data_IF_389356727230
#
_entry.id   IF_389356727230
#
_cell.length_a   1.000
_cell.length_b   1.000
_cell.length_c   1.000
_cell.angle_alpha   90.00
_cell.angle_beta   90.00
_cell.angle_gamma   90.00
#
_symmetry.space_group_name_H-M   'P 1'
#
loop_
_entity.id
_entity.type
_entity.pdbx_description
1 polymer ?
#
# COMPACT_ATOMS: atom_id res chain seq x y z
N UNK A 1 -11.15 -23.51 -18.20
CA UNK A 1 -12.28 -24.00 -19.12
C UNK A 1 -13.27 -22.51 -18.34
N UNK A 2 -13.77 -22.50 -17.32
CA UNK A 2 -14.84 -21.72 -16.82
C UNK A 2 -13.99 -20.56 -17.28
N UNK A 3 -13.61 -19.90 -16.54
CA UNK A 3 -12.61 -18.38 -16.72
C UNK A 3 -12.55 -18.10 -18.43
N UNK A 4 -12.10 -19.16 -19.26
CA UNK A 4 -11.56 -18.87 -20.53
C UNK A 4 -12.94 -18.74 -21.52
N UNK A 5 -14.15 -19.41 -21.22
CA UNK A 5 -15.16 -19.54 -22.08
C UNK A 5 -16.01 -17.98 -21.14
N UNK A 6 -15.94 -17.57 -19.89
CA UNK A 6 -16.11 -16.16 -19.51
C UNK A 6 -15.22 -15.01 -20.11
N UNK A 7 -14.30 -15.10 -20.80
CA UNK A 7 -13.70 -14.11 -21.22
C UNK A 7 -13.57 -14.12 -22.30
N UNK A 8 -14.31 -15.26 -23.18
CA UNK A 8 -13.96 -15.55 -24.93
C UNK A 8 -15.80 -14.49 -25.08
N UNK A 9 -16.85 -14.90 -24.08
CA UNK A 9 -18.44 -14.68 -23.92
C UNK A 9 -18.33 -12.95 -23.92
N UNK A 10 -17.36 -12.19 -23.31
CA UNK A 10 -16.82 -10.99 -22.89
C UNK A 10 -16.21 -10.42 -24.36
N UNK A 11 -15.44 -11.06 -24.77
CA UNK A 11 -14.81 -10.46 -26.03
C UNK A 11 -16.06 -10.36 -27.13
N UNK A 12 -16.61 -11.61 -27.45
CA UNK A 12 -17.54 -11.65 -28.33
C UNK A 12 -18.67 -10.68 -28.11
N UNK A 13 -19.46 -10.45 -26.74
CA UNK A 13 -20.61 -9.52 -26.61
C UNK A 13 -19.68 -7.95 -26.07
N UNK A 14 -19.06 -7.64 -25.99
CA UNK A 14 -18.04 -6.34 -25.91
C UNK A 14 -18.34 -5.55 -27.57
N UNK A 15 -19.70 -4.13 -27.13
CA UNK A 15 -19.58 -3.48 -28.35
C UNK A 15 -18.48 -2.44 -29.43
N UNK A 16 -17.42 -2.77 -28.97
CA UNK A 16 -16.37 -2.42 -29.16
C UNK A 16 -15.06 -2.95 -28.65
N UNK A 17 -14.12 -3.52 -29.81
CA UNK A 17 -12.97 -4.32 -29.17
C UNK A 17 -11.93 -3.10 -28.01
N UNK A 18 -11.75 -1.61 -28.75
CA UNK A 18 -11.01 -0.42 -28.35
C UNK A 18 -11.44 -0.12 -26.61
N UNK A 19 -13.10 0.05 -27.12
CA UNK A 19 -13.52 0.11 -25.13
C UNK A 19 -12.83 -1.36 -24.07
N UNK A 20 -13.05 -2.23 -25.12
CA UNK A 20 -12.74 -3.51 -24.23
C UNK A 20 -11.50 -3.10 -23.74
N UNK A 21 -10.62 -3.08 -24.35
CA UNK A 21 -8.71 -2.67 -24.08
C UNK A 21 -8.77 -1.26 -22.93
N UNK A 22 -9.40 -0.87 -23.41
CA UNK A 22 -9.15 0.66 -22.26
C UNK A 22 -9.58 0.39 -20.92
N UNK A 23 -10.39 -0.75 -20.97
CA UNK A 23 -11.05 -1.32 -19.55
C UNK A 23 -9.88 -1.82 -18.22
N UNK A 24 -9.62 -1.38 -17.56
CA UNK A 24 -8.57 -1.96 -17.06
C UNK A 24 -8.99 -3.19 -15.95
N UNK A 25 -10.35 -3.51 -15.88
CA UNK A 25 -11.14 -4.58 -15.38
C UNK A 25 -11.34 -5.42 -16.65
N UNK A 26 -11.00 -5.68 -17.75
CA UNK A 26 -10.72 -6.76 -18.75
C UNK A 26 -9.18 -7.31 -18.77
N UNK A 27 -8.05 -5.69 -18.21
CA UNK A 27 -6.54 -6.54 -18.36
C UNK A 27 -6.29 -7.97 -16.71
N UNK A 28 -7.11 -7.26 -16.05
CA UNK A 28 -6.84 -8.17 -14.58
C UNK A 28 -7.86 -9.52 -15.20
N UNK A 29 -9.00 -9.54 -15.84
CA UNK A 29 -9.52 -11.42 -16.27
C UNK A 29 -8.53 -11.73 -17.12
N UNK A 30 -7.60 -11.17 -18.34
CA UNK A 30 -6.81 -11.58 -18.67
C UNK A 30 -5.64 -12.20 -17.92
N UNK A 31 -4.89 -11.29 -17.30
CA UNK A 31 -3.91 -11.64 -16.79
C UNK A 31 -4.13 -13.04 -15.31
N UNK A 32 -5.62 -13.15 -15.07
CA UNK A 32 -5.99 -14.78 -14.59
C UNK A 32 -6.23 -15.70 -15.36
N UNK A 33 -6.39 -15.73 -16.55
CA UNK A 33 -6.26 -16.79 -17.33
C UNK A 33 -5.13 -17.20 -18.03
N UNK A 34 -4.22 -16.05 -18.52
CA UNK A 34 -2.28 -16.28 -18.74
C UNK A 34 -2.02 -17.30 -17.78
N UNK A 35 -1.56 -17.40 -17.03
CA UNK A 35 -0.98 -18.44 -16.54
C UNK A 35 -1.46 -20.07 -16.47
N UNK A 36 -2.22 -20.25 -16.51
CA UNK A 36 -3.23 -21.55 -17.06
C UNK A 36 -2.54 -21.88 -18.52
N UNK A 37 -2.68 -20.89 -19.62
CA UNK A 37 -2.08 -21.60 -21.25
C UNK A 37 -1.02 -21.71 -21.18
N UNK A 38 -0.19 -20.61 -19.65
CA UNK A 38 1.83 -20.17 -20.02
C UNK A 38 2.32 -21.83 -19.12
N UNK A 39 1.54 -22.54 -18.61
CA UNK A 39 1.62 -23.60 -18.00
C UNK A 39 0.99 -24.75 -18.66
N UNK A 40 0.13 -25.01 -19.33
CA UNK A 40 0.09 -25.96 -20.28
C UNK A 40 0.86 -26.52 -21.70
N UNK A 41 0.98 -24.90 -21.91
CA UNK A 41 2.14 -24.84 -23.19
C UNK A 41 3.69 -25.30 -22.65
N UNK A 42 4.35 -24.67 -21.40
CA UNK A 42 5.24 -25.44 -20.85
C UNK A 42 4.92 -26.89 -20.47
N UNK A 43 4.24 -27.31 -20.44
CA UNK A 43 3.92 -28.48 -20.01
C UNK A 43 3.62 -29.95 -21.44
N UNK A 44 3.02 -29.05 -22.23
CA UNK A 44 2.66 -29.87 -23.65
C UNK A 44 4.51 -29.60 -24.46
N UNK A 45 5.11 -28.76 -24.32
CA UNK A 45 6.35 -28.19 -25.07
C UNK A 45 7.60 -29.41 -24.18
N UNK A 46 7.52 -29.48 -23.16
CA UNK A 46 8.29 -30.39 -22.36
C UNK A 46 8.19 -32.15 -22.46
N UNK A 47 6.66 -32.25 -23.06
CA UNK A 47 6.14 -33.63 -22.95
C UNK A 47 6.57 -33.61 -24.53
N UNK A 48 6.90 -32.76 -25.55
CA UNK A 48 7.12 -32.81 -27.09
C UNK A 48 9.05 -33.25 -27.24
N UNK A 49 9.26 -32.58 -26.71
CA UNK A 49 10.76 -32.15 -26.62
C UNK A 49 12.08 -32.72 -25.39
N UNK A 50 11.79 -33.70 -24.27
CA UNK A 50 12.89 -34.03 -23.39
C UNK A 50 13.67 -33.45 -23.25
N UNK A 51 13.43 -31.89 -22.56
CA UNK A 51 14.83 -31.29 -22.30
C UNK A 51 14.46 -30.97 -21.05
N UNK A 52 15.58 -32.03 -20.42
CA UNK A 52 16.03 -32.13 -19.29
C UNK A 52 17.22 -30.78 -19.18
N UNK A 53 16.18 -29.40 -18.29
CA UNK A 53 17.09 -28.62 -17.32
C UNK A 53 16.61 -27.45 -17.21
N UNK A 54 16.24 -27.16 -18.32
CA UNK A 54 15.33 -25.62 -18.43
C UNK A 54 14.38 -25.16 -17.83
N UNK A 55 13.38 -26.36 -17.49
CA UNK A 55 11.95 -26.17 -17.60
C UNK A 55 11.87 -25.94 -16.06
N UNK A 56 13.07 -26.01 -15.24
CA UNK A 56 12.87 -25.47 -13.81
C UNK A 56 12.61 -24.50 -13.62
N UNK A 57 13.33 -23.32 -14.43
CA UNK A 57 13.15 -22.13 -14.45
C UNK A 57 11.68 -21.51 -14.54
N UNK A 58 11.24 -22.40 -15.58
CA UNK A 58 9.96 -21.45 -16.24
C UNK A 58 8.93 -22.32 -15.41
N UNK A 59 8.84 -23.22 -14.68
CA UNK A 59 8.10 -24.07 -13.77
C UNK A 59 7.82 -23.39 -11.94
N UNK A 60 9.23 -22.45 -11.83
CA UNK A 60 9.24 -21.69 -11.05
C UNK A 60 8.49 -20.68 -10.82
N UNK A 61 8.89 -19.82 -12.13
CA UNK A 61 7.89 -18.33 -12.66
C UNK A 61 6.52 -18.61 -12.56
N UNK A 62 6.33 -19.89 -13.32
CA UNK A 62 4.65 -20.60 -12.93
C UNK A 62 4.11 -20.40 -11.88
N UNK A 63 4.91 -20.66 -10.88
CA UNK A 63 4.26 -20.52 -9.40
C UNK A 63 4.42 -19.27 -8.95
N UNK A 64 4.74 -18.57 -9.33
CA UNK A 64 4.36 -16.79 -9.12
C UNK A 64 3.80 -16.38 -9.73
N UNK A 65 3.67 -16.54 -10.68
CA UNK A 65 1.90 -16.49 -11.67
C UNK A 65 0.87 -16.84 -11.51
N UNK A 66 0.82 -17.83 -10.23
CA UNK A 66 -0.28 -18.48 -9.48
C UNK A 66 -1.07 -16.95 -9.00
N UNK A 67 -0.21 -16.31 -8.11
CA UNK A 67 -0.07 -14.65 -7.46
C UNK A 67 -1.04 -14.28 -8.07
N UNK A 68 -1.06 -13.80 -9.17
CA UNK A 68 -1.86 -12.99 -10.17
C UNK A 68 -3.59 -13.43 -9.85
N UNK A 69 -3.75 -14.56 -9.46
CA UNK A 69 -5.34 -15.08 -9.00
C UNK A 69 -5.45 -14.44 -8.15
N UNK A 70 -4.52 -13.93 -7.19
CA UNK A 70 -5.21 -12.76 -5.64
C UNK A 70 -5.57 -11.33 -6.25
N UNK A 71 -4.91 -10.87 -7.40
CA UNK A 71 -5.66 -9.89 -8.56
C UNK A 71 -7.03 -10.32 -8.60
N UNK A 72 -7.73 -11.41 -8.77
CA UNK A 72 -9.45 -11.60 -8.44
C UNK A 72 -10.06 -11.46 -7.33
N UNK A 73 -9.52 -10.87 -6.21
CA UNK A 73 -10.36 -10.26 -5.26
C UNK A 73 -10.69 -9.00 -5.00
N UNK A 74 -9.57 -8.20 -6.05
CA UNK A 74 -9.89 -6.94 -6.58
C UNK A 74 -11.59 -6.87 -7.19
N UNK A 75 -11.51 -7.70 -7.89
CA UNK A 75 -13.19 -8.03 -8.62
C UNK A 75 -14.08 -8.12 -7.52
N UNK A 76 -14.22 -8.81 -6.31
CA UNK A 76 -14.72 -8.73 -5.09
C UNK A 76 -15.16 -7.61 -4.29
N UNK A 77 -13.94 -6.52 -4.20
CA UNK A 77 -13.83 -5.38 -3.97
C UNK A 77 -14.20 -4.05 -4.73
N UNK A 78 -14.73 -4.35 -5.72
CA UNK A 78 -15.20 -3.32 -7.01
C UNK A 78 -16.83 -3.92 -6.99
N UNK A 79 -17.07 -4.67 -6.60
CA UNK A 79 -18.53 -5.15 -6.39
C UNK A 79 -19.31 -4.84 -5.17
N UNK A 80 -18.63 -4.60 -3.81
CA UNK A 80 -18.97 -4.21 -2.69
C UNK A 80 -19.07 -3.28 -2.41
N UNK A 81 -20.36 -2.56 -2.51
CA UNK A 81 -20.78 -0.60 -2.91
C UNK A 81 -19.92 -0.40 -0.82
N UNK A 82 -20.07 -1.13 -0.45
CA UNK A 82 -19.17 -0.33 0.69
C UNK A 82 -17.78 -0.80 0.62
N UNK A 83 -16.83 -1.67 0.13
CA UNK A 83 -15.66 -0.94 -0.10
C UNK A 83 -15.09 -0.10 -1.05
N UNK A 84 -16.23 -0.08 -2.20
CA UNK A 84 -16.19 1.30 -3.19
C UNK A 84 -15.97 2.60 -2.56
N UNK A 85 -17.15 2.52 -1.86
CA UNK A 85 -17.28 3.82 -0.80
C UNK A 85 -16.26 4.15 -0.05
N UNK A 86 -15.17 2.90 0.73
CA UNK A 86 -14.20 3.45 1.43
C UNK A 86 -13.07 3.62 0.57
N UNK A 87 -13.24 2.57 -0.57
CA UNK A 87 -12.02 3.25 -1.52
C UNK A 87 -11.97 4.68 -2.12
N UNK A 88 -13.17 4.86 -2.44
CA UNK A 88 -13.23 6.34 -2.94
C UNK A 88 -13.11 7.39 -1.54
N UNK A 89 -13.28 7.06 -0.37
CA UNK A 89 -13.08 8.09 1.11
C UNK A 89 -11.13 7.79 1.13
N UNK A 90 -10.64 6.69 0.90
CA UNK A 90 -9.74 6.48 1.13
C UNK A 90 -8.65 7.63 -0.30
N UNK A 91 -9.29 7.82 -1.48
CA UNK A 91 -8.74 8.34 -2.23
C UNK A 91 -8.90 9.58 -2.09
N UNK A 92 -9.44 10.41 -1.62
CA UNK A 92 -10.01 11.91 -1.46
C UNK A 92 -9.42 12.75 0.02
N UNK A 93 -8.99 11.16 0.85
CA UNK A 93 -7.83 11.62 1.97
C UNK A 93 -6.62 11.17 1.47
N UNK A 94 -6.19 10.57 0.34
CA UNK A 94 -5.02 10.63 0.09
C UNK A 94 -4.06 11.56 0.26
N UNK A 95 -4.62 12.72 -0.02
CA UNK A 95 -2.98 13.57 -0.34
C UNK A 95 -3.48 14.31 0.90
N UNK A 96 -4.18 14.08 2.03
CA UNK A 96 -3.94 14.59 3.82
C UNK A 96 -3.23 13.50 4.28
N UNK A 97 -3.24 11.74 4.20
CA UNK A 97 -1.81 11.00 3.83
C UNK A 97 -1.24 11.51 3.76
N UNK A 98 -0.96 11.54 2.77
CA UNK A 98 0.43 12.10 1.74
C UNK A 98 1.09 13.16 2.88
N UNK A 99 0.86 14.48 3.02
CA UNK A 99 1.03 15.47 3.84
C UNK A 99 1.42 14.90 5.26
N UNK A 100 0.38 14.15 5.45
CA UNK A 100 0.94 13.51 7.34
C UNK A 100 1.83 12.81 6.99
N UNK A 101 2.68 12.07 6.08
CA UNK A 101 4.01 11.30 5.94
C UNK A 101 4.50 12.23 5.72
N UNK A 102 4.78 13.23 4.86
CA UNK A 102 5.71 14.30 4.59
C UNK A 102 6.26 14.87 6.01
N UNK A 103 5.01 15.45 7.58
CA UNK A 103 5.31 15.89 8.16
C UNK A 103 6.35 14.96 9.18
N UNK A 104 5.56 13.67 9.40
CA UNK A 104 6.47 12.47 10.18
C UNK A 104 7.26 12.69 9.53
N UNK A 105 7.72 12.14 8.25
CA UNK A 105 9.67 11.79 8.04
C UNK A 105 10.24 13.46 8.29
N UNK A 106 9.80 14.67 8.25
CA UNK A 106 10.46 15.82 8.31
C UNK A 106 10.60 16.19 9.62
N UNK A 107 10.04 15.85 10.36
CA UNK A 107 9.85 15.63 11.98
C UNK A 107 11.23 14.90 12.28
N UNK A 108 10.77 13.77 11.77
CA UNK A 108 12.42 12.32 11.76
C UNK A 108 13.47 12.94 11.60
N UNK A 109 13.33 13.37 10.59
CA UNK A 109 14.63 13.73 10.24
C UNK A 109 15.42 14.78 10.86
N UNK A 110 14.52 15.80 11.21
CA UNK A 110 14.65 17.03 12.26
C UNK A 110 15.58 16.72 13.24
N UNK A 111 14.60 16.10 14.32
CA UNK A 111 15.39 15.28 15.66
C UNK A 111 16.13 14.43 15.33
N UNK A 112 16.23 13.39 13.77
CA UNK A 112 17.32 12.32 13.87
C UNK A 112 18.40 12.99 13.38
N UNK A 113 18.84 14.05 13.29
CA UNK A 113 19.90 14.95 12.57
C UNK A 113 20.31 15.75 14.20
N UNK A 114 19.82 16.09 14.42
CA UNK A 114 19.76 16.86 16.13
C UNK A 114 20.49 15.93 16.58
N UNK A 115 19.86 14.59 17.08
CA UNK A 115 20.41 13.24 17.48
C UNK A 115 22.03 13.14 17.24
N UNK A 116 22.31 13.17 15.80
CA UNK A 116 23.32 12.31 14.86
C UNK A 116 24.26 13.97 15.77
N UNK A 117 24.02 14.64 15.68
CA UNK A 117 25.16 15.77 16.20
C UNK A 117 25.39 15.40 17.21
N UNK A 118 24.46 15.68 18.53
CA UNK A 118 24.46 14.98 19.96
C UNK A 118 25.52 14.03 20.40
N UNK A 119 25.48 13.09 19.46
CA UNK A 119 25.95 11.51 19.85
C UNK A 119 26.72 11.04 19.05
N UNK A 120 27.24 11.73 18.10
CA UNK A 120 28.45 11.10 16.85
C UNK A 120 29.65 11.37 17.70
N UNK A 121 29.84 11.72 18.34
CA UNK A 121 31.11 11.57 19.40
C UNK A 121 31.06 10.81 20.24
N UNK A 122 30.33 10.64 21.02
CA UNK A 122 29.83 9.74 21.70
C UNK A 122 29.82 7.98 21.60
N UNK A 123 28.80 8.08 20.37
CA UNK A 123 27.70 6.84 20.42
C UNK A 123 27.57 6.53 18.63
N UNK A 124 28.70 7.46 18.07
CA UNK A 124 28.99 7.11 16.46
C UNK A 124 28.72 5.63 16.07
N UNK A 125 29.01 4.45 17.19
CA UNK A 125 28.63 3.01 16.59
C UNK A 125 27.13 2.82 15.94
N UNK A 126 26.19 3.61 17.10
CA UNK A 126 24.81 3.95 16.62
C UNK A 126 24.06 4.95 16.21
N UNK A 127 25.17 6.07 15.95
CA UNK A 127 24.37 7.44 15.18
C UNK A 127 25.75 7.71 14.16
N UNK A 128 26.20 7.10 13.33
CA UNK A 128 27.14 6.87 12.47
C UNK A 128 26.71 7.72 11.03
N UNK A 129 25.46 7.91 10.54
CA UNK A 129 25.17 8.44 9.83
C UNK A 129 23.88 9.41 9.99
N UNK A 130 23.22 10.36 9.28
CA UNK A 130 22.01 11.26 9.33
C UNK A 130 21.21 10.40 8.66
N UNK A 131 20.90 9.09 8.22
CA UNK A 131 20.13 8.68 7.61
C UNK A 131 19.81 7.32 8.85
N UNK A 132 20.67 6.92 9.68
CA UNK A 132 20.56 5.82 10.57
C UNK A 132 19.77 6.36 11.53
N UNK A 133 20.30 7.63 12.34
CA UNK A 133 19.83 8.38 13.19
C UNK A 133 18.17 9.02 12.61
N UNK A 134 18.03 9.13 11.71
CA UNK A 134 16.51 9.45 10.74
C UNK A 134 16.15 8.38 10.84
N UNK A 135 16.29 7.25 10.79
CA UNK A 135 15.49 5.91 11.42
C UNK A 135 15.48 5.57 12.71
N UNK A 136 16.16 6.10 13.44
CA UNK A 136 15.78 6.36 14.85
C UNK A 136 14.85 7.18 15.14
N UNK A 137 14.80 8.51 14.67
CA UNK A 137 13.64 9.62 14.89
C UNK A 137 12.48 9.18 14.18
N UNK A 138 12.12 8.03 13.13
CA UNK A 138 11.17 7.61 12.74
C UNK A 138 10.66 6.14 13.70
N UNK A 139 11.11 5.44 14.00
CA UNK A 139 10.39 4.78 15.21
C UNK A 139 10.15 4.98 16.64
N UNK A 140 11.44 6.62 17.24
CA UNK A 140 10.96 7.33 18.27
C UNK A 140 9.61 7.99 17.86
N UNK A 141 9.11 8.59 16.91
CA UNK A 141 7.95 9.67 16.55
C UNK A 141 7.08 8.69 16.10
N UNK A 142 7.01 7.37 15.85
CA UNK A 142 5.99 6.53 15.78
C UNK A 142 5.79 5.53 17.23
N UNK A 143 6.17 5.55 18.13
CA UNK A 143 6.12 5.05 19.37
C UNK A 143 6.29 3.96 19.05
N UNK A 144 7.52 3.42 18.49
CA UNK A 144 7.64 1.83 18.03
C UNK A 144 8.83 1.66 19.19
N UNK A 145 10.29 2.42 19.05
CA UNK A 145 10.94 2.41 20.21
C UNK A 145 12.14 1.14 20.03
N UNK A 146 12.44 0.38 19.12
CA UNK A 146 13.02 -0.76 18.90
C UNK A 146 13.91 -0.86 20.15
N UNK A 147 14.54 0.08 20.41
CA UNK A 147 15.92 -0.35 21.37
C UNK A 147 16.95 -0.72 21.01
N UNK A 148 17.37 -0.58 19.14
CA UNK A 148 18.43 -1.38 18.67
C UNK A 148 19.22 0.06 18.81
N UNK A 149 18.75 1.19 18.73
CA UNK A 149 19.72 2.74 18.47
C UNK A 149 18.78 3.71 19.78
N UNK A 150 19.72 3.91 20.33
CA UNK A 150 19.32 5.12 21.67
C UNK A 150 20.23 6.05 21.92
N UNK A 151 19.77 7.29 22.66
CA UNK A 151 20.99 8.39 22.85
C UNK A 151 21.38 7.76 23.63
N UNK A 152 22.96 8.34 24.04
CA UNK A 152 23.33 7.57 25.75
C UNK A 152 23.92 9.31 26.03
N UNK A 153 23.74 10.08 25.62
CA UNK A 153 24.07 11.59 25.81
C UNK A 153 23.16 11.73 26.84
N UNK A 154 23.29 12.86 27.82
CA UNK A 154 22.36 13.63 28.38
C UNK A 154 21.73 14.35 27.68
N UNK A 155 22.49 15.22 26.32
CA UNK A 155 21.84 15.98 25.87
C UNK A 155 20.94 15.36 24.51
N UNK A 156 21.53 14.35 23.96
CA UNK A 156 20.18 13.25 23.22
C UNK A 156 19.60 12.28 23.59
N UNK A 157 19.37 12.42 25.16
CA UNK A 157 18.15 12.00 25.53
C UNK A 157 17.41 13.14 25.82
N UNK A 158 17.87 14.30 26.21
CA UNK A 158 16.57 15.29 26.42
C UNK A 158 16.33 15.52 24.95
N UNK A 159 17.18 15.96 24.08
CA UNK A 159 16.24 15.60 22.39
C UNK A 159 15.48 13.98 22.26
N UNK A 160 15.58 13.25 22.99
CA UNK A 160 14.71 12.02 22.53
C UNK A 160 13.50 11.87 23.47
N UNK A 161 13.32 12.73 24.70
CA UNK A 161 12.28 13.10 25.24
C UNK A 161 11.41 14.13 24.15
N UNK A 162 11.65 14.90 23.94
CA UNK A 162 11.01 16.13 22.94
C UNK A 162 10.65 15.28 21.73
N UNK A 163 11.28 14.45 20.80
CA UNK A 163 11.13 13.95 20.16
C UNK A 163 9.83 13.28 20.07
N UNK A 164 9.78 12.72 21.30
CA UNK A 164 8.57 11.56 21.64
C UNK A 164 7.67 12.47 22.06
N UNK A 165 7.73 13.59 22.62
CA UNK A 165 6.65 14.35 22.93
C UNK A 165 5.97 15.05 21.51
N UNK A 166 6.60 15.88 20.73
CA UNK A 166 6.47 15.90 19.39
C UNK A 166 5.85 15.08 18.97
N UNK A 167 6.79 13.63 18.44
CA UNK A 167 5.55 12.94 17.85
C UNK A 167 4.23 12.45 18.25
N UNK A 168 3.75 12.05 19.44
CA UNK A 168 2.34 11.69 19.88
C UNK A 168 1.88 13.12 19.69
N UNK A 169 2.13 14.60 20.09
CA UNK A 169 1.36 15.24 19.80
C UNK A 169 0.68 15.74 18.70
N UNK A 170 1.92 15.31 17.15
CA UNK A 170 1.79 14.87 15.95
C UNK A 170 0.88 14.35 15.70
N UNK A 171 0.95 13.07 15.91
CA UNK A 171 0.45 11.66 15.50
C UNK A 171 -1.65 12.09 16.24
N UNK A 172 -1.26 12.91 17.58
CA UNK A 172 -2.44 12.95 17.92
C UNK A 172 -3.56 13.84 16.82
N UNK A 173 -2.82 15.01 16.17
CA UNK A 173 -3.60 16.17 15.79
C UNK A 173 -3.99 15.63 14.21
N UNK A 174 -2.77 14.78 14.06
CA UNK A 174 -3.08 14.06 12.86
C UNK A 174 -4.58 13.40 12.49
N UNK A 175 -4.54 12.17 13.69
CA UNK A 175 -5.92 11.84 13.54
C UNK A 175 -7.28 12.72 14.08
N UNK A 176 -6.63 13.38 14.98
CA UNK A 176 -7.89 14.36 14.96
C UNK A 176 -8.35 15.30 13.72
N UNK A 177 -7.49 15.68 12.74
CA UNK A 177 -7.90 16.03 11.85
C UNK A 177 -8.83 14.84 10.50
N UNK A 178 -8.15 13.42 10.60
CA UNK A 178 -8.71 12.44 10.04
C UNK A 178 -10.36 12.42 10.50
N UNK A 179 -9.92 11.84 12.04
CA UNK A 179 -11.99 12.02 11.79
C UNK A 179 -12.74 12.80 11.95
N UNK A 180 -12.22 14.01 11.97
CA UNK A 180 -13.35 15.31 12.05
C UNK A 180 -13.39 15.28 9.92
N UNK A 181 -12.46 14.53 9.21
CA UNK A 181 -12.89 14.99 7.89
C UNK A 181 -13.78 13.30 7.46
N UNK A 182 -13.97 12.58 8.39
CA UNK A 182 -14.31 11.85 7.82
C UNK A 182 -15.88 12.04 8.52
N UNK A 183 -16.52 12.54 9.51
CA UNK A 183 -17.54 12.63 10.17
C UNK A 183 -17.96 14.12 8.94
N UNK A 184 -17.10 14.83 8.40
CA UNK A 184 -17.54 15.68 7.59
C UNK A 184 -18.69 14.91 6.09
N UNK A 185 -17.69 14.27 5.83
CA UNK A 185 -18.08 13.01 4.32
C UNK A 185 -19.23 11.83 5.08
N UNK A 186 -19.33 11.24 6.24
CA UNK A 186 -20.09 11.02 6.55
C UNK A 186 -21.30 11.53 6.86
N UNK A 187 -21.74 12.86 7.33
CA UNK A 187 -22.76 13.60 7.35
C UNK A 187 -23.47 14.04 6.15
N UNK A 188 -22.37 14.73 5.56
CA UNK A 188 -22.83 15.29 4.01
C UNK A 188 -23.93 13.69 3.12
N UNK A 189 -23.26 12.44 3.10
CA UNK A 189 -23.76 11.39 2.80
C UNK A 189 -25.36 10.95 3.11
N UNK A 190 -25.16 11.21 4.83
CA UNK A 190 -26.66 10.97 4.91
C UNK A 190 -27.84 12.49 4.95
N UNK A 191 -27.19 13.59 4.73
CA UNK A 191 -28.09 14.54 4.27
C UNK A 191 -28.84 14.72 2.55
N UNK A 192 -27.64 14.29 2.04
CA UNK A 192 -28.18 14.00 1.15
C UNK A 192 -28.76 12.35 0.51
N UNK A 193 -29.21 11.55 1.58
CA UNK A 193 -29.77 10.59 1.16
C UNK A 193 -31.01 11.29 1.75
N UNK A 194 -31.41 11.95 3.00
CA UNK A 194 -32.39 12.20 3.32
C UNK A 194 -33.27 13.36 2.39
N UNK A 195 -32.41 14.45 1.60
CA UNK A 195 -33.37 14.78 0.83
C UNK A 195 -33.83 14.26 -1.01
N UNK A 196 -33.39 13.17 -0.94
CA UNK A 196 -33.10 12.23 -1.99
C UNK A 196 -34.98 11.03 -1.18
N UNK A 197 -35.15 10.89 -0.15
CA UNK A 197 -36.19 9.84 0.34
C UNK A 197 -37.36 11.08 0.31
N UNK A 198 -36.96 12.64 0.50
CA UNK A 198 -38.33 13.22 0.69
C UNK A 198 -39.04 14.25 -0.52
N UNK A 199 -38.35 13.42 -1.94
CA UNK A 199 -38.91 13.75 -2.88
C UNK A 199 -39.92 12.76 -3.64
N UNK A 200 -39.80 11.25 -2.91
CA UNK A 200 -40.42 10.26 -3.39
C UNK A 200 -41.80 10.31 -2.31
#
# INVERSE_FOLDING_TARGET
AFFTVELILRIISAPSFVDFVKNIMNWIDIAAVVPYYVALGVYLADRLTSINSTTSIGLRLLRILRFTRVLKFYRVFKNIKSLRALGATIRESLPDFFIMINILTLLSFVFGAAAYFAENDANGQAFDSILKATYWGIITITGVGYGDIAPITPIGRIIACLCGLCGATTIGMLVSVLVDRYQRVFARKLYINEDIVDFH
#
